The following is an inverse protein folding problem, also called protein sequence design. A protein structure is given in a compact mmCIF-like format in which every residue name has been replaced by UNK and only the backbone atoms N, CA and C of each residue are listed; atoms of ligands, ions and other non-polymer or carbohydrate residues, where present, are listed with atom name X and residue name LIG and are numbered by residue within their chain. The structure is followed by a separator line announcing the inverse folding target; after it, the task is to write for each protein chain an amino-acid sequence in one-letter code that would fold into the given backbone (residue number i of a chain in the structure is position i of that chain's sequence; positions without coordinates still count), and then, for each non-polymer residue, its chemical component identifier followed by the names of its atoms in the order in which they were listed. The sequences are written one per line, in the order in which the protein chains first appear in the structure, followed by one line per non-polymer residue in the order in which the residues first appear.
data_IF_295635066085
#
_entry.id   IF_295635066085
#
_cell.length_a   1.000
_cell.length_b   1.000
_cell.length_c   1.000
_cell.angle_alpha   90.00
_cell.angle_beta   90.00
_cell.angle_gamma   90.00
#
_symmetry.space_group_name_H-M   'P 1'
#
loop_
_entity.id
_entity.type
_entity.pdbx_description
1 polymer ?
#
# COMPACT_ATOMS: atom_id res chain seq x y z
N UNK A 1 15.17 12.66 9.49
CA UNK A 1 15.17 13.76 10.32
C UNK A 1 14.59 15.33 9.64
N UNK A 2 14.20 16.15 10.10
CA UNK A 2 13.14 17.21 9.31
C UNK A 2 13.77 18.25 8.75
N UNK A 3 13.79 18.26 7.25
CA UNK A 3 14.23 19.12 6.67
C UNK A 3 14.07 20.09 6.45
N UNK A 4 12.41 20.76 6.58
CA UNK A 4 12.62 21.64 7.08
C UNK A 4 12.96 23.08 8.23
N UNK A 5 13.99 22.14 8.92
CA UNK A 5 14.48 23.04 9.74
C UNK A 5 15.53 23.80 9.48
N UNK A 6 16.32 23.60 8.06
CA UNK A 6 17.30 24.03 7.78
C UNK A 6 17.35 24.50 6.26
N UNK A 7 16.08 24.73 5.85
CA UNK A 7 15.14 25.51 4.62
C UNK A 7 14.99 26.69 4.94
N UNK A 8 14.97 27.98 4.69
CA UNK A 8 14.52 29.06 4.26
C UNK A 8 14.24 29.68 3.76
N UNK A 9 12.68 29.77 3.34
CA UNK A 9 11.88 30.69 2.32
C UNK A 9 11.36 29.17 1.52
N UNK A 10 10.66 29.91 -0.02
CA UNK A 10 10.75 29.22 -1.12
C UNK A 10 9.14 28.53 -1.03
N UNK A 11 8.03 28.29 -2.34
CA UNK A 11 7.03 28.17 -2.64
C UNK A 11 6.35 26.82 -2.40
N UNK A 12 5.81 26.61 -1.10
CA UNK A 12 5.21 25.33 -0.84
C UNK A 12 4.12 24.46 -2.51
N UNK A 13 4.70 23.74 -2.46
CA UNK A 13 3.66 22.98 -3.56
C UNK A 13 3.76 21.77 -3.53
N UNK A 14 2.30 20.93 -3.73
CA UNK A 14 1.89 19.34 -3.08
C UNK A 14 2.10 18.73 -5.05
N UNK A 15 2.84 18.83 -5.76
CA UNK A 15 2.61 17.88 -7.12
C UNK A 15 3.37 16.62 -7.14
N UNK A 16 2.78 15.63 -8.02
CA UNK A 16 3.02 14.82 -8.03
C UNK A 16 4.38 14.87 -9.51
N UNK A 17 5.77 14.05 -9.02
CA UNK A 17 7.12 14.19 -9.39
C UNK A 17 6.81 13.33 -10.76
N UNK A 18 7.23 14.39 -11.95
CA UNK A 18 6.93 13.69 -13.58
C UNK A 18 8.29 14.58 -13.70
N UNK A 19 8.47 14.03 -15.34
CA UNK A 19 9.65 14.41 -16.15
C UNK A 19 9.44 16.07 -16.59
N UNK A 20 7.87 16.22 -16.85
CA UNK A 20 7.35 17.85 -17.84
C UNK A 20 7.62 18.44 -16.46
N UNK A 21 6.81 18.70 -15.13
CA UNK A 21 7.40 18.93 -13.94
C UNK A 21 8.28 20.03 -13.86
N UNK A 22 9.65 18.63 -13.62
CA UNK A 22 11.09 19.12 -13.45
C UNK A 22 11.48 20.08 -14.37
N UNK A 23 11.27 19.86 -15.82
CA UNK A 23 11.49 20.47 -17.07
C UNK A 23 10.73 22.00 -17.03
N UNK A 24 9.52 21.91 -16.34
CA UNK A 24 9.17 23.23 -16.21
C UNK A 24 9.40 24.43 -15.04
N UNK A 25 9.99 23.36 -13.66
CA UNK A 25 10.87 24.52 -12.85
C UNK A 25 12.25 24.82 -12.85
N UNK A 26 12.76 23.79 -13.51
CA UNK A 26 13.98 24.18 -14.06
C UNK A 26 14.47 25.09 -15.16
N UNK A 27 13.16 25.40 -16.05
CA UNK A 27 13.22 26.47 -16.85
C UNK A 27 13.73 27.85 -17.10
N UNK A 28 15.15 28.53 -17.51
CA UNK A 28 15.71 29.30 -16.56
C UNK A 28 14.35 30.87 -16.70
N UNK A 29 13.84 30.76 -17.51
CA UNK A 29 12.37 31.53 -17.45
C UNK A 29 11.58 31.27 -16.24
N UNK A 30 11.98 30.50 -15.92
CA UNK A 30 10.58 30.18 -14.41
C UNK A 30 11.36 30.91 -12.86
N UNK A 31 10.33 31.11 -12.71
CA UNK A 31 10.72 31.68 -10.89
C UNK A 31 11.12 30.46 -10.12
N UNK A 32 10.86 29.33 -10.47
CA UNK A 32 11.04 28.14 -9.56
C UNK A 32 13.06 27.77 -9.76
N UNK A 33 13.62 28.18 -10.74
CA UNK A 33 14.76 27.88 -11.29
C UNK A 33 15.63 28.30 -10.26
N UNK A 34 16.01 29.17 -9.29
CA UNK A 34 16.53 29.97 -8.71
C UNK A 34 16.27 29.21 -6.85
N UNK A 35 17.02 28.25 -6.79
CA UNK A 35 16.82 27.59 -5.31
C UNK A 35 17.11 26.23 -5.61
N UNK A 36 16.51 25.28 -4.68
CA UNK A 36 16.34 23.82 -4.67
C UNK A 36 15.08 23.54 -4.69
N UNK A 37 15.09 22.56 -5.41
CA UNK A 37 13.47 21.37 -5.59
C UNK A 37 13.85 20.45 -4.30
N UNK A 38 12.48 20.59 -3.83
CA UNK A 38 12.29 19.60 -1.85
C UNK A 38 11.26 18.41 -2.74
N UNK A 39 11.69 16.97 -3.08
CA UNK A 39 10.95 16.03 -3.03
C UNK A 39 11.17 15.18 -1.88
N UNK A 40 9.54 14.80 -1.85
CA UNK A 40 9.60 14.29 0.12
C UNK A 40 8.02 13.21 -0.69
N UNK A 41 8.17 11.83 -0.29
CA UNK A 41 7.75 10.84 -0.77
C UNK A 41 6.59 10.65 -1.90
N UNK A 42 8.04 11.21 -2.97
CA UNK A 42 7.35 10.95 -4.74
C UNK A 42 6.63 11.78 -5.09
N UNK A 43 6.97 13.36 -4.08
CA UNK A 43 5.74 14.38 -4.59
C UNK A 43 7.09 15.30 -4.10
N UNK A 44 6.87 16.71 -5.30
CA UNK A 44 7.25 18.08 -5.19
C UNK A 44 7.11 18.46 -3.96
N UNK A 45 7.22 18.96 -2.71
CA UNK A 45 6.79 19.91 -1.44
C UNK A 45 7.26 21.04 -1.32
N UNK A 46 7.93 21.39 -2.37
CA UNK A 46 8.28 22.78 -2.19
C UNK A 46 9.67 22.93 -3.56
N UNK A 47 9.34 23.90 -3.96
CA UNK A 47 10.43 25.02 -4.76
C UNK A 47 11.29 26.09 -4.56
N UNK A 48 12.03 26.38 -5.01
CA UNK A 48 12.71 27.89 -4.79
C UNK A 48 13.41 27.67 -3.51
N UNK A 49 13.27 26.64 -2.73
CA UNK A 49 14.14 26.78 -1.47
C UNK A 49 15.59 26.55 -1.23
N UNK A 50 16.09 27.63 -0.03
CA UNK A 50 17.23 28.32 0.26
C UNK A 50 17.98 27.59 1.35
N UNK A 51 19.18 26.72 0.70
CA UNK A 51 19.60 25.70 1.56
C UNK A 51 20.98 26.34 1.75
N UNK A 52 21.23 25.77 3.73
CA UNK A 52 22.51 26.50 4.56
C UNK A 52 23.84 25.73 3.45
N UNK A 53 24.55 26.90 3.32
CA UNK A 53 26.01 26.78 2.73
C UNK A 53 27.09 25.96 4.09
N UNK A 54 27.65 25.15 2.77
CA UNK A 54 29.02 24.27 3.62
C UNK A 54 29.79 25.45 3.97
N UNK A 55 31.07 25.24 5.00
CA UNK A 55 31.87 25.97 5.09
C UNK A 55 33.04 24.89 4.55
N UNK A 56 32.79 23.58 4.05
CA UNK A 56 34.24 22.95 4.17
C UNK A 56 34.66 22.94 2.65
N UNK A 57 35.77 24.09 3.05
CA UNK A 57 36.48 24.94 1.88
C UNK A 57 37.36 23.51 0.99
N UNK A 58 37.64 22.22 1.78
CA UNK A 58 38.27 21.26 1.37
C UNK A 58 37.66 20.53 0.28
N UNK A 59 36.11 20.66 0.65
CA UNK A 59 35.93 19.74 -0.62
C UNK A 59 34.79 21.08 -1.48
N UNK A 60 34.32 21.80 -1.54
CA UNK A 60 33.73 23.62 -2.30
C UNK A 60 34.60 23.77 -2.78
N UNK A 61 36.29 24.20 -2.66
CA UNK A 61 37.02 25.26 -3.29
C UNK A 61 37.41 25.21 -4.72
N UNK A 62 36.28 24.30 -5.55
CA UNK A 62 36.22 24.32 -7.36
C UNK A 62 34.65 24.48 -7.29
N UNK A 63 33.99 25.00 -6.43
CA UNK A 63 32.48 24.54 -7.31
C UNK A 63 31.92 25.84 -6.63
N UNK A 64 30.68 26.17 -7.07
CA UNK A 64 29.75 26.93 -7.07
C UNK A 64 28.74 27.21 -6.10
N UNK A 65 28.17 28.06 -5.88
CA UNK A 65 27.33 27.91 -4.55
C UNK A 65 25.88 26.88 -4.50
N UNK A 66 25.47 26.80 -5.94
CA UNK A 66 24.55 25.12 -5.72
C UNK A 66 25.36 24.05 -5.11
N UNK A 67 26.30 24.00 -4.99
CA UNK A 67 27.17 22.76 -4.33
C UNK A 67 27.67 23.20 -2.97
N UNK A 68 28.01 24.42 -2.88
CA UNK A 68 27.92 24.83 -1.03
C UNK A 68 26.86 24.34 -0.73
N UNK A 69 25.61 24.94 -1.28
CA UNK A 69 24.24 24.13 -0.88
C UNK A 69 24.18 23.04 -0.70
N UNK A 70 24.26 22.09 -1.87
CA UNK A 70 23.79 20.78 -1.36
C UNK A 70 24.65 20.45 -0.69
N UNK A 71 26.30 20.56 -0.36
CA UNK A 71 26.79 20.07 0.84
C UNK A 71 26.33 20.52 1.88
N UNK A 72 26.26 21.57 2.17
CA UNK A 72 25.59 22.10 3.73
C UNK A 72 24.14 21.47 3.90
N UNK A 73 23.50 21.00 3.30
CA UNK A 73 22.11 20.40 3.44
C UNK A 73 22.85 18.99 3.86
N UNK A 74 23.25 18.51 3.02
CA UNK A 74 24.08 17.17 3.56
C UNK A 74 24.95 16.86 4.77
N UNK A 75 25.21 17.74 5.24
CA UNK A 75 26.11 18.15 6.34
C UNK A 75 25.20 17.97 7.42
N UNK A 76 23.99 18.94 7.79
CA UNK A 76 22.87 18.73 9.06
C UNK A 76 21.90 17.84 8.73
N UNK A 77 21.21 17.14 7.68
CA UNK A 77 20.46 16.17 7.15
C UNK A 77 20.85 15.07 7.22
N UNK A 78 19.88 14.03 6.88
CA UNK A 78 19.86 13.05 6.33
C UNK A 78 19.76 12.97 4.70
N UNK A 79 19.32 14.28 4.08
CA UNK A 79 18.82 14.46 2.47
C UNK A 79 19.98 14.28 1.71
N UNK A 80 19.46 13.18 0.49
CA UNK A 80 20.46 13.12 -0.61
C UNK A 80 20.21 14.62 -1.46
N UNK A 81 20.83 15.34 -2.10
CA UNK A 81 20.84 16.27 -3.05
C UNK A 81 21.69 15.85 -3.94
N UNK A 82 21.34 16.40 -4.90
CA UNK A 82 21.30 15.96 -6.49
C UNK A 82 22.01 17.54 -6.92
N UNK A 83 22.82 18.00 -7.64
CA UNK A 83 23.04 18.93 -7.62
C UNK A 83 23.64 19.16 -9.40
N UNK A 84 23.03 20.00 -10.03
CA UNK A 84 23.59 19.95 -11.76
C UNK A 84 24.77 21.57 -11.98
N UNK A 85 25.89 21.85 -12.50
CA UNK A 85 26.30 22.67 -12.48
C UNK A 85 26.07 23.33 -13.73
N UNK A 86 26.15 24.37 -13.71
CA UNK A 86 25.81 25.46 -14.45
C UNK A 86 26.62 25.37 -16.16
N UNK A 87 27.69 25.56 -15.27
CA UNK A 87 28.76 25.70 -16.08
C UNK A 87 29.63 25.08 -16.51
N UNK A 88 29.09 23.73 -16.27
CA UNK A 88 30.17 22.72 -16.85
C UNK A 88 28.93 21.62 -16.96
N UNK A 89 27.81 21.12 -16.66
CA UNK A 89 26.97 20.65 -17.19
C UNK A 89 27.23 19.30 -15.80
N UNK A 90 28.08 19.10 -15.31
CA UNK A 90 28.15 18.05 -14.98
C UNK A 90 27.40 17.27 -13.06
N UNK A 91 27.12 16.63 -13.01
CA UNK A 91 26.17 16.41 -12.27
C UNK A 91 27.28 15.46 -11.23
N UNK A 92 26.66 16.24 -9.87
CA UNK A 92 27.16 15.81 -8.62
C UNK A 92 25.81 15.25 -7.58
N UNK A 93 26.69 14.58 -6.67
CA UNK A 93 25.85 14.69 -5.07
C UNK A 93 26.04 14.92 -4.14
N UNK A 94 25.44 14.95 -3.54
CA UNK A 94 25.69 15.38 -1.31
C UNK A 94 25.10 14.17 -1.14
N UNK A 95 25.65 13.69 0.16
CA UNK A 95 24.81 12.72 0.78
C UNK A 95 25.84 12.31 2.59
N UNK A 96 25.17 12.55 3.32
CA UNK A 96 25.85 12.21 4.69
C UNK A 96 27.20 12.94 5.15
N UNK A 97 27.48 14.19 4.18
CA UNK A 97 28.15 15.52 4.11
C UNK A 97 29.53 15.43 3.26
N UNK A 98 29.16 14.31 2.23
CA UNK A 98 29.81 14.12 1.25
C UNK A 98 29.61 14.57 -0.19
N UNK A 99 30.40 15.47 -0.85
CA UNK A 99 29.52 15.89 -2.33
C UNK A 99 30.96 14.64 -3.38
N UNK A 100 30.25 14.22 -3.73
CA UNK A 100 30.96 13.38 -5.37
C UNK A 100 30.20 13.58 -6.28
N UNK A 101 30.96 14.01 -6.92
CA UNK A 101 30.83 14.53 -9.22
C UNK A 101 31.03 13.30 -9.82
N UNK A 102 30.09 12.70 -10.12
CA UNK A 102 29.61 11.88 -11.27
C UNK A 102 30.09 12.16 -12.72
N UNK A 103 31.23 11.06 -13.61
CA UNK A 103 31.52 10.84 -14.55
C UNK A 103 30.35 10.76 -15.57
N UNK A 104 29.25 10.38 -15.07
CA UNK A 104 27.90 10.07 -16.30
C UNK A 104 26.66 9.95 -15.56
N UNK A 105 25.67 10.69 -16.04
CA UNK A 105 24.42 10.36 -15.59
C UNK A 105 24.01 9.56 -15.39
N UNK A 106 23.87 8.22 -15.64
CA UNK A 106 23.95 6.75 -15.20
C UNK A 106 24.21 6.24 -14.08
N UNK A 107 25.56 6.93 -13.63
CA UNK A 107 25.94 6.48 -12.22
C UNK A 107 25.34 7.22 -11.38
N UNK A 108 24.33 8.28 -11.58
CA UNK A 108 23.34 8.69 -9.99
C UNK A 108 22.21 7.67 -9.79
N UNK A 109 21.98 6.54 -10.58
CA UNK A 109 21.14 5.45 -10.25
C UNK A 109 21.46 5.07 -8.95
N UNK A 110 22.52 4.54 -9.08
CA UNK A 110 23.05 3.26 -7.74
C UNK A 110 22.86 3.98 -6.33
N UNK A 111 24.04 5.24 -6.03
CA UNK A 111 23.91 5.86 -5.07
C UNK A 111 22.24 6.27 -4.70
N UNK A 112 21.23 6.95 -5.67
CA UNK A 112 20.04 7.10 -5.23
C UNK A 112 19.36 5.92 -5.19
N UNK A 113 19.39 4.68 -5.73
CA UNK A 113 18.83 3.72 -5.57
C UNK A 113 19.07 3.32 -3.75
N UNK A 114 20.64 3.08 -3.29
CA UNK A 114 20.59 3.04 -2.14
C UNK A 114 20.01 3.63 -1.01
N UNK A 115 20.33 4.87 -1.35
CA UNK A 115 19.33 5.81 -0.43
C UNK A 115 17.90 5.60 -0.31
N UNK A 116 17.35 5.18 -1.46
CA UNK A 116 16.11 5.20 -0.87
C UNK A 116 15.41 3.87 -0.73
N UNK A 117 16.67 2.96 -0.56
CA UNK A 117 16.15 1.63 0.23
C UNK A 117 16.64 1.84 1.66
N UNK A 118 17.62 2.42 1.52
CA UNK A 118 17.62 2.71 2.98
C UNK A 118 17.19 3.60 4.15
N UNK A 119 16.26 4.79 3.46
CA UNK A 119 15.58 5.56 3.96
C UNK A 119 13.74 5.19 3.95
N UNK A 120 13.23 4.75 2.59
CA UNK A 120 12.49 4.20 2.72
C UNK A 120 12.43 2.79 2.12
N UNK A 121 12.36 1.85 3.20
CA UNK A 121 12.45 0.40 2.88
C UNK A 121 11.50 -0.01 2.71
N UNK A 122 11.11 -0.16 1.26
CA UNK A 122 9.39 -0.85 0.83
C UNK A 122 9.29 -1.99 1.58
N UNK A 123 7.96 -1.99 2.56
CA UNK A 123 7.37 -3.01 3.18
C UNK A 123 7.43 -3.96 1.75
N UNK A 124 8.02 -4.52 1.13
CA UNK A 124 7.73 -5.63 0.03
C UNK A 124 6.48 -6.26 0.33
N UNK A 125 5.58 -5.95 -0.57
CA UNK A 125 4.53 -7.27 -1.07
C UNK A 125 4.69 -8.50 -0.24
N UNK A 126 6.16 -8.76 0.11
CA UNK A 126 6.23 -10.12 0.40
C UNK A 126 5.40 -11.02 1.93
N UNK A 127 4.82 -10.00 2.46
CA UNK A 127 3.63 -10.23 3.53
C UNK A 127 3.28 -10.99 2.77
N UNK A 128 2.13 -11.04 1.68
CA UNK A 128 1.79 -12.63 1.39
C UNK A 128 3.15 -13.61 0.72
N UNK A 129 3.94 -13.35 0.54
CA UNK A 129 4.88 -14.32 0.06
C UNK A 129 5.21 -15.03 1.12
N UNK A 130 5.89 -14.38 1.97
CA UNK A 130 6.02 -14.60 3.59
C UNK A 130 5.25 -15.49 4.19
N UNK A 131 3.36 -15.11 4.34
CA UNK A 131 2.69 -15.84 4.71
C UNK A 131 2.45 -17.17 4.06
N UNK A 132 2.30 -17.58 2.78
CA UNK A 132 2.29 -18.60 2.18
C UNK A 132 3.72 -19.43 2.00
N UNK A 133 4.74 -18.87 2.26
CA UNK A 133 5.73 -20.00 2.00
C UNK A 133 6.58 -20.26 3.41
N UNK A 134 5.75 -19.33 4.49
CA UNK A 134 6.20 -19.70 6.04
C UNK A 134 5.33 -20.25 6.44
N UNK A 135 5.95 -21.90 6.57
CA UNK A 135 4.85 -22.64 7.87
C UNK A 135 3.70 -23.58 6.95
N UNK A 136 4.02 -23.50 5.48
CA UNK A 136 3.18 -24.61 4.69
C UNK A 136 2.50 -25.96 5.43
N UNK A 137 3.57 -26.19 6.03
CA UNK A 137 2.70 -27.85 6.73
C UNK A 137 1.74 -27.32 7.61
N UNK A 138 2.03 -26.45 8.97
CA UNK A 138 0.97 -26.33 9.45
C UNK A 138 0.19 -25.69 9.31
N UNK A 139 -0.01 -25.05 7.76
CA UNK A 139 -1.20 -24.53 7.28
C UNK A 139 -2.30 -25.29 6.58
N UNK A 140 -1.54 -26.18 5.80
CA UNK A 140 -1.97 -27.29 5.47
C UNK A 140 -2.66 -28.59 6.50
N UNK A 141 -1.98 -28.80 7.43
CA UNK A 141 -2.63 -29.43 8.88
C UNK A 141 -3.91 -28.96 9.27
N UNK A 142 -3.81 -27.48 9.18
CA UNK A 142 -5.06 -26.62 9.48
C UNK A 142 -6.36 -26.58 8.76
N UNK A 143 -5.85 -26.54 7.73
CA UNK A 143 -6.71 -27.00 6.90
C UNK A 143 -7.35 -28.14 6.40
N UNK A 144 -6.59 -28.85 6.67
CA UNK A 144 -6.94 -30.54 6.82
C UNK A 144 -8.34 -30.74 7.82
N UNK A 145 -7.41 -30.25 9.05
CA UNK A 145 -8.14 -30.63 10.62
C UNK A 145 -9.49 -29.63 10.03
N UNK A 146 -9.79 -27.95 9.68
CA UNK A 146 -11.00 -27.68 9.51
C UNK A 146 -11.82 -28.43 8.52
N UNK A 147 -11.46 -29.51 7.41
CA UNK A 147 -11.78 -29.92 6.41
C UNK A 147 -12.76 -30.94 6.84
N UNK A 148 -11.93 -31.81 7.75
CA UNK A 148 -12.50 -32.74 8.64
C UNK A 148 -13.17 -32.16 9.83
N UNK A 149 -13.71 -31.04 10.14
CA UNK A 149 -14.50 -30.79 11.20
C UNK A 149 -15.70 -30.36 10.65
N UNK A 150 -15.75 -29.80 9.27
CA UNK A 150 -16.93 -29.87 8.25
C UNK A 150 -17.06 -30.81 7.88
N UNK A 151 -17.17 -31.40 7.28
CA UNK A 151 -17.13 -32.69 6.84
C UNK A 151 -17.80 -33.79 7.97
N UNK A 152 -17.18 -33.22 9.23
CA UNK A 152 -17.82 -34.61 10.34
C UNK A 152 -19.16 -34.21 10.46
N UNK A 153 -19.33 -32.43 10.72
CA UNK A 153 -20.78 -31.56 11.48
C UNK A 153 -21.66 -31.98 9.82
N UNK A 154 -21.03 -31.67 8.86
CA UNK A 154 -22.04 -32.09 7.64
C UNK A 154 -22.52 -33.29 7.47
N UNK A 155 -21.95 -34.77 8.04
CA UNK A 155 -22.09 -36.05 7.96
C UNK A 155 -23.20 -35.96 9.13
N UNK A 156 -22.85 -35.23 10.45
CA UNK A 156 -24.10 -35.63 11.17
C UNK A 156 -25.03 -34.69 11.19
N UNK A 157 -25.44 -33.25 10.27
CA UNK A 157 -26.45 -33.19 10.43
C UNK A 157 -27.63 -33.52 9.77
N UNK A 158 -27.77 -34.31 10.25
CA UNK A 158 -29.07 -34.96 10.30
C UNK A 158 -30.48 -34.71 9.43
N UNK A 159 -31.31 -35.48 9.61
CA UNK A 159 -32.55 -35.49 8.67
C UNK A 159 -33.32 -34.54 9.59
N UNK A 160 -33.49 -32.93 8.39
CA UNK A 160 -34.75 -32.42 9.62
C UNK A 160 -35.98 -33.26 8.94
N UNK A 161 -36.88 -33.16 10.52
CA UNK A 161 -38.23 -33.39 10.41
C UNK A 161 -38.89 -32.00 10.08
N UNK A 162 -40.24 -32.13 9.57
CA UNK A 162 -41.43 -30.47 9.47
C UNK A 162 -42.70 -31.33 9.59
N UNK A 163 -43.47 -31.15 10.34
CA UNK A 163 -44.79 -31.39 10.79
C UNK A 163 -45.80 -30.66 9.96
N UNK A 164 -46.13 -31.08 8.88
CA UNK A 164 -47.43 -30.49 7.99
C UNK A 164 -48.62 -30.92 8.40
N UNK A 165 -49.82 -29.65 9.09
CA UNK A 165 -50.66 -30.08 9.55
C UNK A 165 -52.15 -29.75 8.16
N UNK A 166 -52.22 -30.54 7.77
CA UNK A 166 -52.73 -30.91 6.33
C UNK A 166 -54.65 -30.79 6.96
N UNK A 167 -55.52 -30.24 6.26
CA UNK A 167 -57.22 -30.00 6.75
C UNK A 167 -57.56 -31.30 5.95
N UNK A 168 -58.49 -32.12 6.70
CA UNK A 168 -59.11 -33.16 6.26
C UNK A 168 -60.62 -33.05 5.38
N UNK A 169 -60.66 -32.92 4.53
CA UNK A 169 -61.78 -33.61 3.48
C UNK A 169 -62.29 -34.35 2.96
N UNK A 170 -63.51 -34.78 3.30
CA UNK A 170 -64.14 -36.22 3.03
C UNK A 170 -64.92 -35.67 1.54
N UNK A 171 -64.52 -36.74 0.97
CA UNK A 171 -65.24 -36.59 -0.36
C UNK A 171 -65.97 -38.11 -0.80
N UNK A 172 -67.36 -37.71 -1.77
CA UNK A 172 -67.68 -38.80 -1.72
C UNK A 172 -68.17 -39.92 -0.53
N UNK A 173 -68.93 -39.34 0.56
CA UNK A 173 -69.38 -40.03 1.13
C UNK A 173 -70.95 -40.69 0.50
N UNK A 174 -71.22 -41.79 0.95
CA UNK A 174 -72.85 -42.51 0.56
C UNK A 174 -73.99 -41.90 1.69
N UNK A 175 -74.82 -41.30 0.81
CA UNK A 175 -75.69 -40.95 1.15
C UNK A 175 -76.56 -41.41 2.96
N UNK A 176 -76.35 -42.90 3.03
CA UNK A 176 -76.94 -43.48 4.07
C UNK A 176 -75.38 -43.25 5.51
N UNK A 177 -74.64 -42.32 5.37
CA UNK A 177 -73.32 -42.03 6.42
C UNK A 177 -73.48 -40.90 7.17
N UNK A 178 -73.56 -40.70 8.08
CA UNK A 178 -73.28 -38.99 8.82
C UNK A 178 -72.26 -39.08 9.53
N UNK A 179 -71.29 -38.52 9.02
CA UNK A 179 -70.28 -38.05 9.86
C UNK A 179 -70.48 -37.60 11.28
N UNK A 180 -70.24 -38.11 12.37
CA UNK A 180 -70.36 -37.49 13.86
C UNK A 180 -69.16 -36.44 14.22
N UNK A 181 -69.40 -35.57 15.11
CA UNK A 181 -68.77 -34.39 14.74
C UNK A 181 -67.14 -34.57 15.69
N UNK A 182 -67.40 -35.59 16.20
CA UNK A 182 -66.10 -35.74 17.31
C UNK A 182 -64.48 -36.30 16.65
N UNK A 183 -64.68 -36.12 15.18
CA UNK A 183 -63.41 -36.56 14.31
C UNK A 183 -61.99 -35.51 14.12
N UNK A 184 -60.70 -35.69 13.69
CA UNK A 184 -59.44 -34.68 13.90
C UNK A 184 -59.98 -34.28 13.17
N UNK A 185 -60.27 -33.05 12.72
CA UNK A 185 -60.45 -31.86 11.80
C UNK A 185 -58.90 -31.57 10.83
N UNK A 186 -57.97 -32.40 11.22
CA UNK A 186 -56.66 -31.72 10.96
C UNK A 186 -55.88 -32.77 11.31
N UNK A 187 -54.96 -33.44 10.12
CA UNK A 187 -54.07 -34.61 10.26
C UNK A 187 -52.52 -33.91 9.94
N UNK A 188 -51.54 -34.51 11.45
CA UNK A 188 -49.93 -33.74 11.23
C UNK A 188 -49.48 -34.69 10.48
N UNK A 189 -48.72 -34.68 9.53
CA UNK A 189 -47.68 -35.89 8.72
C UNK A 189 -46.42 -34.89 8.88
N UNK A 190 -45.64 -35.65 9.81
CA UNK A 190 -44.43 -35.92 9.88
C UNK A 190 -44.08 -36.18 8.27
N UNK A 191 -42.56 -35.67 7.68
CA UNK A 191 -41.77 -35.16 6.82
C UNK A 191 -40.78 -35.49 7.05
N UNK A 192 -39.39 -36.27 6.39
CA UNK A 192 -38.37 -36.46 7.41
C UNK A 192 -37.46 -36.67 5.89
N UNK A 193 -36.38 -35.50 6.03
CA UNK A 193 -35.95 -35.63 4.73
C UNK A 193 -34.38 -35.03 5.13
N UNK A 194 -33.31 -35.79 4.74
CA UNK A 194 -32.00 -35.50 4.20
C UNK A 194 -31.78 -33.79 3.98
N UNK A 195 -31.35 -32.92 4.66
CA UNK A 195 -31.01 -31.52 4.52
C UNK A 195 -30.91 -30.53 2.66
N UNK A 196 -32.21 -30.01 2.74
CA UNK A 196 -32.09 -28.81 1.63
C UNK A 196 -33.09 -29.73 0.46
N UNK A 197 -34.13 -30.79 0.82
CA UNK A 197 -35.25 -31.13 0.07
C UNK A 197 -36.61 -30.19 0.17
N UNK A 198 -36.36 -29.27 1.15
CA UNK A 198 -37.88 -27.90 1.59
C UNK A 198 -37.53 -26.75 1.06
#
# INVERSE_FOLDING_TARGET
ENIERHIDGGITLDAVISQELLESIFDPTSPGHDGAVIIYQNRVSMLGAHLPLSNDFKQIGKYGTRHCAALGLAERSDAFAVVVSEERGTISYASGGILTTLSNTEKLETPLKAFLKEKFPRHSTSFFENIIKKNTAEKLLALGISACVWFFVSYQAGSVQRDFILPLSYRNLPVNLIIEASRPKTLTVTLESRGRAF
#
